data_IF_334624371979
#
_entry.id   IF_334624371979
#
_cell.length_a   1.000
_cell.length_b   1.000
_cell.length_c   1.000
_cell.angle_alpha   90.00
_cell.angle_beta   90.00
_cell.angle_gamma   90.00
#
_symmetry.space_group_name_H-M   'P 1'
#
loop_
_entity.id
_entity.type
_entity.pdbx_description
1 polymer ?
#
# COMPACT_ATOMS: atom_id res chain seq x y z
N UNK A 1 30.97 -22.43 -9.85
CA UNK A 1 29.68 -22.01 -10.45
C UNK A 1 28.88 -22.51 -9.74
N UNK A 2 28.50 -21.71 -8.44
CA UNK A 2 27.62 -22.46 -6.94
C UNK A 2 27.04 -20.81 -6.44
N UNK A 3 26.04 -19.93 -6.90
CA UNK A 3 25.45 -19.47 -5.89
C UNK A 3 24.27 -19.83 -5.02
N UNK A 4 24.93 -19.61 -3.88
CA UNK A 4 23.86 -19.72 -2.50
C UNK A 4 23.12 -19.28 -2.55
N UNK A 5 21.83 -19.44 -2.42
CA UNK A 5 20.58 -18.59 -2.17
C UNK A 5 20.13 -19.55 -0.54
N UNK A 6 19.85 -18.43 0.65
CA UNK A 6 19.51 -18.40 1.65
C UNK A 6 17.71 -18.13 1.49
N UNK A 7 17.09 -19.24 2.17
CA UNK A 7 15.24 -19.55 2.10
C UNK A 7 15.18 -18.97 3.29
N UNK A 8 14.86 -17.69 3.65
CA UNK A 8 14.25 -17.42 4.82
C UNK A 8 12.61 -16.24 4.56
N UNK A 9 11.79 -17.14 4.59
CA UNK A 9 10.55 -16.68 4.98
C UNK A 9 10.06 -15.92 3.52
N UNK A 10 9.80 -16.82 2.23
CA UNK A 10 8.66 -16.15 1.20
C UNK A 10 8.26 -14.94 1.07
N UNK A 11 9.73 -14.06 0.46
CA UNK A 11 9.52 -12.71 -0.12
C UNK A 11 10.64 -12.52 -1.07
N UNK A 12 10.97 -12.60 -2.16
CA UNK A 12 12.07 -12.61 -3.17
C UNK A 12 12.37 -10.68 -2.90
N UNK A 13 13.35 -10.72 -1.76
CA UNK A 13 14.04 -9.48 -1.88
C UNK A 13 14.78 -9.32 -2.66
N UNK A 14 14.96 -8.49 -3.86
CA UNK A 14 16.49 -7.79 -4.82
C UNK A 14 17.26 -7.47 -3.99
N UNK A 15 18.37 -7.72 -4.16
CA UNK A 15 19.52 -6.86 -3.63
C UNK A 15 19.70 -5.41 -3.93
N UNK A 16 18.90 -4.65 -3.44
CA UNK A 16 19.24 -3.17 -3.13
C UNK A 16 18.62 -2.58 -2.05
N UNK A 17 19.04 -3.17 -1.40
CA UNK A 17 19.36 -2.49 0.30
C UNK A 17 20.60 -2.21 0.39
N UNK A 18 21.03 -1.07 -0.64
CA UNK A 18 22.10 -0.49 -0.10
C UNK A 18 21.50 0.61 0.99
N UNK A 19 21.74 1.07 2.64
CA UNK A 19 21.69 1.84 2.89
C UNK A 19 21.94 3.23 2.74
N UNK A 20 21.09 4.51 2.09
CA UNK A 20 21.69 5.77 2.37
C UNK A 20 20.53 6.44 3.40
N UNK A 21 20.86 7.22 4.58
CA UNK A 21 20.79 7.45 5.83
C UNK A 21 20.33 8.94 5.41
N UNK A 22 19.92 8.79 4.32
CA UNK A 22 18.74 10.31 4.23
C UNK A 22 17.57 10.24 4.85
N UNK A 23 16.56 11.17 5.00
CA UNK A 23 15.07 11.03 5.46
C UNK A 23 14.36 11.00 4.03
N UNK A 24 14.57 9.40 3.63
CA UNK A 24 13.99 9.39 2.57
C UNK A 24 12.67 9.17 2.71
N UNK A 25 11.48 9.40 2.68
CA UNK A 25 10.17 9.13 3.15
C UNK A 25 10.01 7.49 2.76
N UNK A 26 9.22 6.83 3.52
CA UNK A 26 9.60 5.33 3.22
C UNK A 26 8.47 5.14 2.02
N UNK A 27 8.75 4.79 1.40
CA UNK A 27 7.90 3.50 0.75
C UNK A 27 6.47 2.99 0.74
N UNK A 28 5.44 3.54 0.42
CA UNK A 28 4.11 2.68 0.87
C UNK A 28 3.35 2.26 -0.33
N UNK A 29 4.02 1.88 -1.43
CA UNK A 29 3.73 1.54 -2.22
C UNK A 29 2.57 -0.17 -2.19
N UNK A 30 4.13 -1.08 -1.51
CA UNK A 30 3.44 -2.48 -1.02
C UNK A 30 2.60 -2.48 0.11
N UNK A 31 2.41 -1.69 0.77
CA UNK A 31 1.48 -2.15 1.97
C UNK A 31 0.72 -3.18 1.99
N UNK A 32 0.27 -3.85 3.29
CA UNK A 32 -0.67 -5.21 3.18
C UNK A 32 -1.76 -4.54 2.51
N UNK A 33 -2.47 -5.66 2.36
CA UNK A 33 -3.95 -5.28 1.64
C UNK A 33 -4.65 -5.43 2.51
N UNK A 34 -5.89 -4.18 3.24
CA UNK A 34 -6.87 -4.54 4.38
C UNK A 34 -8.24 -4.35 4.07
N UNK A 35 -8.88 -4.32 4.62
CA UNK A 35 -10.49 -3.85 4.45
C UNK A 35 -10.59 -2.44 4.61
N UNK A 36 -11.65 -1.92 4.30
CA UNK A 36 -12.20 -0.60 4.02
C UNK A 36 -13.68 -0.53 4.27
N UNK A 37 -13.91 -0.11 5.63
CA UNK A 37 -15.29 0.41 5.65
C UNK A 37 -15.46 2.08 5.23
N UNK A 38 -17.01 2.27 5.03
CA UNK A 38 -17.22 4.09 4.70
C UNK A 38 -18.47 4.17 5.96
N UNK A 39 -17.92 5.04 6.67
CA UNK A 39 -18.53 5.45 7.49
C UNK A 39 -19.81 6.07 7.42
N UNK A 40 -19.90 6.32 6.46
CA UNK A 40 -20.70 7.61 5.57
C UNK A 40 -22.12 6.38 4.93
N UNK A 41 -21.88 5.38 4.53
CA UNK A 41 -22.79 4.66 3.91
C UNK A 41 -22.72 3.20 3.95
N UNK A 42 -21.47 2.57 5.07
CA UNK A 42 -21.84 0.96 5.53
C UNK A 42 -20.83 0.87 4.53
N UNK A 43 -20.20 0.63 3.11
CA UNK A 43 -20.22 0.29 2.58
C UNK A 43 -18.85 -0.57 2.72
N UNK A 44 -18.24 -1.71 2.58
CA UNK A 44 -17.32 -2.92 3.16
C UNK A 44 -16.82 -3.61 1.86
N UNK A 45 -15.63 -3.33 2.04
CA UNK A 45 -15.04 -4.03 0.64
C UNK A 45 -13.17 -4.35 0.77
N UNK A 46 -12.86 -5.36 0.25
CA UNK A 46 -11.42 -5.30 0.62
C UNK A 46 -10.14 -4.36 -0.54
N UNK A 47 -9.53 -4.33 0.18
CA UNK A 47 -8.22 -2.64 -0.94
C UNK A 47 -8.10 -1.88 0.36
N UNK A 48 -7.42 -1.22 -0.23
CA UNK A 48 -6.97 0.30 1.03
C UNK A 48 -7.24 1.71 1.09
N UNK A 49 -7.33 2.45 1.82
CA UNK A 49 -7.46 4.13 1.69
C UNK A 49 -6.45 4.85 0.99
N UNK A 50 -6.66 5.48 -0.34
CA UNK A 50 -5.29 5.91 -1.18
C UNK A 50 -4.21 6.89 -0.37
N UNK A 51 -2.89 6.72 -0.45
CA UNK A 51 -2.39 7.45 0.08
C UNK A 51 -1.24 7.89 -1.32
N UNK A 52 -0.80 9.19 -1.08
CA UNK A 52 0.41 9.47 -2.47
C UNK A 52 1.51 8.71 -2.13
N UNK A 53 2.48 8.15 -2.57
CA UNK A 53 3.59 7.39 -2.27
C UNK A 53 4.62 8.75 -2.44
N UNK A 54 5.53 9.24 -1.59
CA UNK A 54 6.60 10.35 -1.34
C UNK A 54 7.24 10.06 -2.50
N UNK A 55 7.84 8.42 -2.74
CA UNK A 55 8.68 8.37 -3.97
C UNK A 55 8.10 8.02 -4.98
N UNK A 56 7.19 7.27 -5.12
CA UNK A 56 6.77 7.33 -6.20
C UNK A 56 5.03 7.88 -6.55
N UNK A 57 4.61 9.13 -6.67
CA UNK A 57 3.64 10.12 -6.52
C UNK A 57 2.42 9.51 -8.15
N UNK A 58 3.55 9.20 -8.92
CA UNK A 58 2.11 8.86 -10.47
C UNK A 58 1.94 7.42 -9.89
N UNK A 59 1.98 6.77 -9.08
CA UNK A 59 1.65 4.86 -9.20
C UNK A 59 0.17 5.30 -8.61
N UNK A 60 -0.56 4.22 -9.23
CA UNK A 60 -1.72 3.70 -8.88
C UNK A 60 -2.47 2.82 -9.05
N UNK A 61 -2.89 2.07 -7.63
CA UNK A 61 -3.13 0.92 -7.70
C UNK A 61 -4.80 0.75 -7.68
N UNK A 62 -5.08 -0.21 -8.22
CA UNK A 62 -6.77 -1.18 -8.66
C UNK A 62 -7.68 -0.84 -7.07
N UNK A 63 -7.06 -1.20 -6.02
CA UNK A 63 -7.82 -1.50 -4.89
C UNK A 63 -7.48 -0.65 -3.64
N UNK A 64 -7.19 0.92 -4.70
CA UNK A 64 -6.48 1.90 -3.36
C UNK A 64 -7.61 3.02 -3.88
N UNK A 65 -8.47 2.86 -3.10
CA UNK A 65 -10.14 3.90 -3.09
C UNK A 65 -9.84 5.51 -2.38
N UNK A 66 -10.05 6.70 -3.67
CA UNK A 66 -9.65 7.78 -3.12
C UNK A 66 -11.33 8.23 -2.48
N UNK A 67 -12.39 8.08 -2.80
CA UNK A 67 -13.72 8.07 -2.30
C UNK A 67 -14.17 6.67 -2.35
N UNK A 68 -15.64 6.93 -1.93
CA UNK A 68 -16.53 5.52 -1.54
C UNK A 68 -16.59 4.97 -3.08
N UNK A 69 -16.94 3.90 -3.41
CA UNK A 69 -17.13 3.46 -4.78
C UNK A 69 -18.68 3.76 -4.72
N UNK A 70 -19.47 3.41 -3.50
CA UNK A 70 -20.97 3.40 -3.63
C UNK A 70 -21.68 5.11 -3.48
N UNK A 71 -21.05 5.86 -2.57
CA UNK A 71 -21.84 6.61 -1.79
C UNK A 71 -21.07 7.89 -2.83
N UNK A 72 -19.68 7.51 -3.19
CA UNK A 72 -18.54 9.03 -3.44
C UNK A 72 -18.34 9.83 -2.31
N UNK A 73 -18.63 9.32 -0.59
CA UNK A 73 -17.72 10.10 0.01
C UNK A 73 -16.63 9.78 0.16
N UNK A 74 -16.00 11.43 0.77
CA UNK A 74 -14.60 11.48 0.48
C UNK A 74 -13.75 10.39 0.92
N UNK A 75 -12.46 10.53 1.11
CA UNK A 75 -11.51 9.72 1.51
C UNK A 75 -11.31 9.32 3.34
N UNK A 76 -11.78 10.58 4.10
CA UNK A 76 -12.23 11.05 5.49
C UNK A 76 -13.00 10.16 6.17
N UNK A 77 -13.69 9.36 5.19
CA UNK A 77 -14.93 8.32 5.59
C UNK A 77 -14.68 7.58 5.31
N UNK A 78 -13.47 7.02 4.96
CA UNK A 78 -13.30 5.60 4.59
C UNK A 78 -11.91 5.26 5.63
N UNK A 79 -12.03 3.95 6.41
CA UNK A 79 -11.86 3.57 7.29
C UNK A 79 -11.00 2.36 6.53
N UNK A 80 -9.53 2.86 7.11
CA UNK A 80 -9.01 0.84 7.22
C UNK A 80 -9.09 -0.07 8.69
N UNK A 81 -9.33 -1.01 8.54
CA UNK A 81 -9.38 -1.98 9.90
C UNK A 81 -8.81 -3.61 9.23
#
# INVERSE_FOLDING_TARGET
MESGYIIRNNARITAKDITNSSVSSECICYRPHSHIICNGCGFWTKGRVRYCCPQHPKIVFLHDYAQCPRCRSYDFMLKEI
#
